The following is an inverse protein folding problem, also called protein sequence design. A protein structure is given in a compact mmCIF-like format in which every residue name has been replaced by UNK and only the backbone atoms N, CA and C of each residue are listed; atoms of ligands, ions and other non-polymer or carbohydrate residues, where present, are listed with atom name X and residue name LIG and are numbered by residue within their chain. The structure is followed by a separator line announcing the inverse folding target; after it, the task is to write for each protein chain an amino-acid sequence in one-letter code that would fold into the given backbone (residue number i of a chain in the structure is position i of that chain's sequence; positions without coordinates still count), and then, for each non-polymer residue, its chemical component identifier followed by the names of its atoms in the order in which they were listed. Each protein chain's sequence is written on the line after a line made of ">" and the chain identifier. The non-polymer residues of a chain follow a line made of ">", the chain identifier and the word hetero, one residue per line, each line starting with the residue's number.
data_IF_950222875251
#
_entry.id   IF_950222875251
#
_cell.length_a   1.000
_cell.length_b   1.000
_cell.length_c   1.000
_cell.angle_alpha   90.00
_cell.angle_beta   90.00
_cell.angle_gamma   90.00
#
_symmetry.space_group_name_H-M   'P 1'
#
loop_
_entity.id
_entity.type
_entity.pdbx_description
1 polymer ?
#
# COMPACT_ATOMS: atom_id res chain seq x y z
N UNK A 1 -1.79 -9.69 27.74
CA UNK A 1 -1.92 -10.77 27.24
C UNK A 1 -2.80 -9.97 25.27
N UNK A 2 -4.06 -8.65 25.58
CA UNK A 2 -4.69 -8.19 24.44
C UNK A 2 -3.55 -7.34 23.81
N UNK A 3 -2.33 -6.73 24.19
CA UNK A 3 -1.51 -6.16 24.09
C UNK A 3 -0.43 -6.52 22.67
N UNK A 4 -0.08 -7.74 23.18
CA UNK A 4 0.43 -8.74 21.83
C UNK A 4 -0.67 -8.91 20.92
N UNK A 5 -2.16 -9.13 20.51
CA UNK A 5 -3.03 -9.26 19.88
C UNK A 5 -3.14 -8.10 18.61
N UNK A 6 -2.97 -6.62 19.05
CA UNK A 6 -3.02 -5.79 18.53
C UNK A 6 -1.88 -5.56 17.97
N UNK A 7 -0.74 -5.73 18.19
CA UNK A 7 1.12 -6.29 17.74
C UNK A 7 0.44 -7.23 16.73
N UNK A 8 0.37 -8.38 17.00
CA UNK A 8 0.61 -9.23 15.77
C UNK A 8 -0.78 -9.18 14.63
N UNK A 9 -1.89 -8.23 15.05
CA UNK A 9 -2.41 -7.19 13.92
C UNK A 9 -2.13 -6.77 12.81
N UNK A 10 -0.65 -5.05 13.46
CA UNK A 10 -0.53 -4.54 12.96
C UNK A 10 0.42 -4.98 12.10
N UNK A 11 1.30 -6.27 12.27
CA UNK A 11 2.62 -7.01 11.93
C UNK A 11 1.84 -7.65 10.85
N UNK A 12 0.76 -8.41 10.72
CA UNK A 12 -0.14 -8.81 9.43
C UNK A 12 -0.36 -7.93 8.65
N UNK A 13 -0.82 -6.83 9.24
CA UNK A 13 -1.34 -5.84 8.20
C UNK A 13 -0.05 -5.80 7.69
N UNK A 14 0.71 -4.67 8.13
CA UNK A 14 1.87 -4.12 7.65
C UNK A 14 1.90 -5.34 6.06
N UNK A 15 2.90 -6.56 6.74
CA UNK A 15 2.95 -7.87 5.90
C UNK A 15 2.19 -7.58 4.76
N UNK A 16 1.01 -7.72 4.69
CA UNK A 16 0.16 -7.54 3.18
C UNK A 16 0.02 -6.24 2.60
N UNK A 17 0.39 -5.55 3.24
CA UNK A 17 0.32 -3.88 2.82
C UNK A 17 1.75 -4.26 1.85
N UNK A 18 2.98 -4.65 2.65
CA UNK A 18 3.89 -4.75 1.91
C UNK A 18 4.20 -5.33 0.54
N UNK A 19 3.66 -6.60 0.79
CA UNK A 19 3.40 -7.63 0.10
C UNK A 19 2.80 -7.39 -1.47
N UNK A 20 1.88 -6.10 -1.77
CA UNK A 20 0.77 -5.68 -2.35
C UNK A 20 1.44 -4.85 -2.95
N UNK A 21 2.54 -3.67 -2.28
CA UNK A 21 3.35 -3.17 -2.78
C UNK A 21 4.36 -3.45 -3.52
N UNK A 22 4.67 -4.48 -3.40
CA UNK A 22 5.89 -5.21 -4.05
C UNK A 22 5.43 -6.15 -5.08
N UNK A 23 4.31 -6.56 -5.41
CA UNK A 23 3.43 -6.74 -6.66
C UNK A 23 3.07 -5.98 -7.40
N UNK A 24 2.61 -4.82 -6.99
CA UNK A 24 2.43 -3.64 -7.71
C UNK A 24 3.93 -3.30 -8.13
N UNK A 25 4.60 -2.72 -7.91
CA UNK A 25 5.90 -2.66 -8.21
C UNK A 25 6.65 -3.51 -9.22
N UNK A 26 6.54 -5.14 -8.91
CA UNK A 26 6.94 -5.63 -9.77
C UNK A 26 5.95 -5.96 -11.26
N UNK A 27 4.81 -5.80 -10.75
CA UNK A 27 3.64 -5.71 -12.17
C UNK A 27 4.15 -4.66 -13.29
N UNK A 28 4.49 -3.34 -12.79
CA UNK A 28 5.08 -2.11 -13.66
C UNK A 28 6.77 -2.68 -13.84
N UNK A 29 7.36 -2.57 -13.34
CA UNK A 29 8.69 -3.28 -13.84
C UNK A 29 8.73 -4.39 -14.98
N UNK A 30 8.02 -5.23 -15.11
CA UNK A 30 7.81 -5.81 -16.10
C UNK A 30 6.87 -5.31 -17.33
N UNK A 31 7.06 -4.23 -17.48
CA UNK A 31 6.43 -3.51 -18.65
C UNK A 31 4.67 -3.89 -19.66
N UNK A 32 4.56 -4.99 -18.56
CA UNK A 32 2.65 -5.13 -19.17
C UNK A 32 1.85 -5.05 -17.76
N UNK A 33 1.71 -3.88 -16.83
CA UNK A 33 1.14 -3.83 -15.81
C UNK A 33 -0.56 -4.18 -16.20
N UNK A 34 -1.42 -4.51 -15.45
CA UNK A 34 -2.55 -4.55 -15.10
C UNK A 34 -3.31 -2.96 -14.91
N UNK A 35 -4.50 -2.77 -15.28
CA UNK A 35 -4.91 -1.96 -14.80
C UNK A 35 -4.96 -1.07 -13.56
N UNK A 36 -4.79 -2.24 -12.64
CA UNK A 36 -5.18 -2.39 -11.08
C UNK A 36 -3.99 -1.79 -10.87
N UNK A 37 -2.55 -2.40 -11.14
CA UNK A 37 -1.16 -1.75 -11.16
C UNK A 37 -1.54 -0.07 -11.25
N UNK A 38 -1.75 -0.05 -12.08
CA UNK A 38 -1.53 1.15 -12.91
C UNK A 38 -2.21 2.10 -11.72
N UNK A 39 -3.20 1.94 -11.70
CA UNK A 39 -4.06 2.69 -10.82
C UNK A 39 -3.26 2.99 -8.98
N UNK A 40 -3.37 2.04 -8.82
CA UNK A 40 -2.15 1.75 -7.37
C UNK A 40 -1.49 3.30 -7.46
N UNK A 41 -0.71 2.49 -8.37
CA UNK A 41 0.97 3.64 -8.94
C UNK A 41 0.84 4.73 -9.03
N UNK A 42 -0.06 5.05 -10.27
CA UNK A 42 -0.44 6.44 -10.30
C UNK A 42 -1.41 6.94 -9.91
N UNK A 43 -2.24 6.73 -9.28
CA UNK A 43 -3.56 7.35 -8.65
C UNK A 43 -4.47 8.00 -9.50
N UNK A 44 -4.26 7.55 -11.11
CA UNK A 44 -4.97 7.87 -12.24
C UNK A 44 -6.05 6.84 -11.77
N UNK A 45 -6.99 6.94 -11.71
CA UNK A 45 -8.19 6.24 -11.82
C UNK A 45 -9.37 6.07 -12.75
N UNK A 46 -9.47 6.93 -13.47
CA UNK A 46 -9.43 7.45 -14.72
C UNK A 46 -9.61 6.41 -16.09
N UNK A 47 -10.42 5.64 -16.18
CA UNK A 47 -9.73 4.58 -17.73
C UNK A 47 -9.21 5.56 -18.88
N UNK A 48 -9.94 6.72 -19.21
CA UNK A 48 -9.93 7.32 -20.52
C UNK A 48 -8.69 7.86 -20.04
N UNK A 49 -7.70 8.35 -18.92
CA UNK A 49 -6.54 9.33 -18.48
C UNK A 49 -5.38 8.66 -18.83
N UNK A 50 -5.76 6.91 -18.19
CA UNK A 50 -4.75 6.00 -18.48
C UNK A 50 -4.75 5.59 -19.89
N UNK A 51 -5.59 5.13 -20.57
CA UNK A 51 -5.42 4.85 -21.91
C UNK A 51 -4.76 6.30 -23.02
N UNK A 52 -5.48 7.65 -22.37
CA UNK A 52 -4.69 8.50 -23.24
C UNK A 52 -3.08 8.45 -23.05
N UNK A 53 -2.52 8.26 -21.64
CA UNK A 53 -1.53 8.38 -21.52
C UNK A 53 -0.61 7.53 -21.80
N UNK A 54 -0.66 6.24 -22.05
CA UNK A 54 0.11 5.08 -21.71
C UNK A 54 -0.61 3.76 -22.84
N UNK A 55 -1.42 4.52 -23.64
CA UNK A 55 -1.89 3.62 -24.39
C UNK A 55 -2.86 2.62 -24.38
N UNK A 56 -3.46 1.79 -25.37
CA UNK A 56 -4.57 0.87 -25.29
C UNK A 56 -4.30 -0.18 -24.35
N UNK A 57 -5.20 -1.01 -23.78
CA UNK A 57 -4.83 -2.13 -23.18
C UNK A 57 -4.85 -3.45 -24.20
N UNK A 58 -4.42 -4.87 -23.75
CA UNK A 58 -3.98 -5.77 -25.09
C UNK A 58 -5.58 -6.69 -24.32
N UNK A 59 -5.48 -7.64 -25.25
CA UNK A 59 -6.87 -8.76 -24.73
C UNK A 59 -6.92 -9.37 -23.86
N UNK A 60 -5.36 -9.11 -22.95
CA UNK A 60 -5.19 -10.02 -21.42
C UNK A 60 -5.77 -8.68 -20.58
N UNK A 61 -5.70 -7.38 -20.98
CA UNK A 61 -6.09 -6.27 -20.03
C UNK A 61 -5.51 -5.21 -19.44
N UNK A 62 -3.75 -5.70 -20.04
CA UNK A 62 -2.94 -5.06 -19.65
C UNK A 62 -2.24 -3.85 -20.62
N UNK A 63 -1.61 -3.31 -19.65
CA UNK A 63 -0.97 -1.62 -20.90
C UNK A 63 0.09 -2.26 -21.26
N UNK A 64 0.69 -1.92 -22.50
CA UNK A 64 2.29 -2.14 -22.48
C UNK A 64 3.30 -0.85 -22.50
N UNK A 65 3.63 -0.79 -21.25
CA UNK A 65 4.80 0.21 -20.86
C UNK A 65 6.05 0.13 -21.65
N UNK A 66 6.81 1.78 -22.17
CA UNK A 66 8.08 1.48 -22.63
C UNK A 66 8.80 2.11 -21.62
N UNK A 67 10.04 1.75 -22.00
CA UNK A 67 10.70 2.01 -20.88
C UNK A 67 11.48 3.54 -20.45
N UNK A 68 10.78 4.35 -21.10
CA UNK A 68 10.80 5.72 -20.73
C UNK A 68 9.50 5.71 -19.82
N UNK A 69 8.37 5.29 -20.00
CA UNK A 69 7.13 5.14 -19.31
C UNK A 69 7.25 4.64 -17.94
N UNK A 70 7.94 3.59 -17.96
CA UNK A 70 8.08 2.88 -16.62
C UNK A 70 9.53 3.89 -15.45
N UNK A 71 9.79 4.78 -15.99
CA UNK A 71 10.93 5.58 -15.23
C UNK A 71 9.76 6.78 -14.60
N UNK A 72 9.25 7.39 -16.16
CA UNK A 72 8.30 8.61 -15.44
C UNK A 72 6.98 8.74 -14.94
N UNK A 73 6.42 7.19 -14.72
CA UNK A 73 5.27 6.91 -13.90
C UNK A 73 5.66 7.95 -12.96
N UNK A 74 4.19 8.61 -12.70
CA UNK A 74 4.14 9.34 -11.52
C UNK A 74 3.55 8.48 -10.31
N UNK A 75 4.22 8.67 -9.26
CA UNK A 75 3.58 8.09 -8.08
C UNK A 75 2.28 8.84 -7.68
N UNK A 76 1.26 8.26 -7.30
CA UNK A 76 0.35 8.60 -6.82
C UNK A 76 0.66 9.36 -5.05
N UNK A 77 0.30 10.71 -4.46
CA UNK A 77 1.09 10.91 -3.25
C UNK A 77 0.81 10.25 -2.07
N UNK A 78 -0.56 9.19 -2.28
CA UNK A 78 -0.67 8.10 -1.12
C UNK A 78 0.46 6.85 -1.52
N UNK A 79 0.86 6.55 -2.71
CA UNK A 79 2.09 5.50 -2.63
C UNK A 79 3.18 5.95 -1.78
N UNK A 80 3.46 7.42 -2.44
CA UNK A 80 4.35 8.06 -1.28
C UNK A 80 4.71 8.14 -0.19
N UNK A 81 3.39 8.24 0.62
CA UNK A 81 2.81 8.65 2.06
C UNK A 81 3.16 7.50 2.92
N UNK A 82 2.08 6.63 2.24
CA UNK A 82 1.62 5.11 3.01
C UNK A 82 2.08 3.79 2.23
N UNK A 83 2.11 3.86 0.89
CA UNK A 83 2.91 2.48 0.48
C UNK A 83 3.85 2.56 -0.04
N UNK A 84 4.26 2.58 1.43
CA UNK A 84 6.07 2.47 0.95
C UNK A 84 6.66 1.18 1.89
N UNK A 85 7.47 0.62 1.40
CA UNK A 85 7.59 -1.07 2.89
C UNK A 85 8.58 -0.87 3.50
N UNK A 86 9.22 0.72 3.65
CA UNK A 86 10.09 1.10 4.95
C UNK A 86 9.15 2.16 6.32
N UNK A 87 8.03 2.39 5.60
CA UNK A 87 6.96 3.12 6.47
C UNK A 87 6.46 1.47 7.01
N UNK A 88 6.01 0.54 6.56
CA UNK A 88 5.15 -0.42 7.05
C UNK A 88 6.37 -1.70 7.96
N UNK A 89 7.85 -1.20 7.27
CA UNK A 89 8.59 -1.56 8.54
C UNK A 89 9.24 -1.36 9.66
N UNK A 90 8.89 0.58 9.70
CA UNK A 90 9.04 0.85 10.85
C UNK A 90 7.73 0.52 11.97
N UNK A 91 6.42 0.33 10.95
CA UNK A 91 5.66 0.27 12.03
C UNK A 91 5.36 -1.25 12.58
N UNK A 92 6.14 -2.00 11.94
CA UNK A 92 6.31 -3.84 13.09
C UNK A 92 7.29 -3.08 13.84
N UNK A 93 8.48 -2.60 13.64
CA UNK A 93 9.22 -2.28 14.55
C UNK A 93 8.59 -1.42 15.63
N UNK A 94 8.13 -0.14 15.70
CA UNK A 94 7.28 0.22 16.35
C UNK A 94 6.55 -0.30 17.59
N UNK A 95 5.58 -1.51 17.14
CA UNK A 95 4.53 -2.41 17.28
C UNK A 95 5.09 -3.03 18.03
N UNK A 96 6.11 -4.22 17.96
CA UNK A 96 7.12 -5.06 18.55
C UNK A 96 7.54 -4.17 19.73
N UNK A 97 8.84 -3.38 20.16
CA UNK A 97 9.39 -2.65 20.88
C UNK A 97 7.86 -1.90 21.90
N UNK A 98 7.00 -1.30 21.32
CA UNK A 98 5.73 -1.01 22.26
C UNK A 98 4.95 -2.23 23.11
N UNK A 99 5.17 -3.26 22.53
CA UNK A 99 4.71 -4.85 22.76
C UNK A 99 5.93 -5.20 24.06
N UNK A 100 7.01 -4.62 23.96
CA UNK A 100 8.03 -5.45 24.67
C UNK A 100 8.21 -4.60 25.80
N UNK A 101 7.94 -2.85 25.66
CA UNK A 101 8.01 -1.99 26.64
C UNK A 101 7.07 -1.64 27.45
N UNK A 102 5.85 -2.14 27.08
CA UNK A 102 4.53 -2.30 28.02
C UNK A 102 4.49 -2.85 28.89
N UNK A 103 5.61 -4.38 28.72
CA UNK A 103 6.14 -4.74 30.13
C UNK A 103 6.95 -4.28 31.58
N UNK A 104 7.32 -3.00 31.21
CA UNK A 104 8.45 -2.20 31.80
C UNK A 104 7.29 -0.89 31.83
N UNK A 105 6.31 -0.11 31.33
CA UNK A 105 5.68 0.94 31.58
C UNK A 105 4.73 0.74 30.06
N UNK A 106 3.65 0.58 31.23
CA UNK A 106 1.91 0.17 30.16
C UNK A 106 1.83 1.19 29.69
N UNK A 107 1.75 2.54 29.85
CA UNK A 107 1.36 3.76 29.06
C UNK A 107 1.82 4.01 28.01
N UNK A 108 3.41 4.04 27.93
CA UNK A 108 4.21 4.36 26.89
C UNK A 108 4.39 2.99 25.75
N UNK A 109 4.44 1.66 26.11
CA UNK A 109 3.88 0.80 25.76
C UNK A 109 2.78 0.52 24.60
N UNK A 110 1.71 1.15 25.50
CA UNK A 110 0.86 1.44 24.80
C UNK A 110 0.46 2.26 23.32
N UNK A 111 0.80 3.47 24.17
CA UNK A 111 1.07 4.79 22.95
C UNK A 111 1.99 4.46 21.40
N UNK A 112 3.20 3.38 21.49
CA UNK A 112 3.87 2.95 20.72
C UNK A 112 2.63 2.20 20.01
N UNK A 113 2.17 0.89 20.29
CA UNK A 113 1.36 0.00 20.08
C UNK A 113 -0.22 0.36 19.39
N UNK A 114 -0.52 1.21 19.87
CA UNK A 114 -1.75 1.92 19.65
C UNK A 114 -1.69 3.32 18.27
N UNK A 115 0.00 3.44 18.50
CA UNK A 115 -0.07 4.42 17.17
C UNK A 115 0.54 4.06 16.18
N UNK A 116 1.33 2.53 16.13
CA UNK A 116 1.18 2.47 14.85
C UNK A 116 0.14 1.21 14.64
N UNK A 117 -1.03 1.19 15.00
CA UNK A 117 -1.82 0.33 14.98
C UNK A 117 -3.10 1.39 13.93
N UNK A 118 -3.15 2.55 14.58
CA UNK A 118 -3.88 3.56 14.60
C UNK A 118 -3.66 4.27 12.84
N UNK A 119 -2.19 4.41 12.78
CA UNK A 119 -1.79 4.82 10.96
C UNK A 119 -2.13 3.08 10.36
N UNK A 120 -1.78 2.13 10.91
CA UNK A 120 -2.14 1.23 9.89
C UNK A 120 -3.70 1.04 9.50
N UNK A 121 -4.80 1.13 10.44
CA UNK A 121 -6.30 1.93 10.26
C UNK A 121 -6.51 2.76 8.96
N UNK A 122 -5.57 3.80 9.37
CA UNK A 122 -5.42 4.89 8.66
C UNK A 122 -5.47 4.81 7.34
N UNK A 123 -4.22 4.39 6.96
CA UNK A 123 -3.85 3.83 5.05
C UNK A 123 -4.91 2.78 4.85
N UNK A 124 -5.09 1.67 5.34
CA UNK A 124 -6.21 0.83 5.09
C UNK A 124 -7.56 1.02 4.56
N UNK A 125 -7.92 2.33 5.43
CA UNK A 125 -9.13 2.76 5.29
C UNK A 125 -9.52 3.68 4.30
N UNK A 126 -8.52 4.20 3.79
CA UNK A 126 -7.80 5.31 2.57
C UNK A 126 -7.83 4.51 1.63
N UNK A 127 -7.27 3.33 1.37
CA UNK A 127 -6.70 2.40 0.23
C UNK A 127 -8.20 1.75 -0.31
N UNK A 128 -9.37 1.29 0.96
CA UNK A 128 -10.55 0.89 0.88
C UNK A 128 -11.10 2.09 0.65
N UNK A 129 -11.41 3.17 0.67
CA UNK A 129 -12.00 4.04 0.54
C UNK A 129 -11.74 4.66 -1.52
N UNK A 130 -10.47 4.17 -1.95
CA UNK A 130 -10.07 4.34 -2.74
C UNK A 130 -10.98 3.20 -3.86
N UNK A 131 -11.20 2.26 -3.85
CA UNK A 131 -11.26 0.90 -4.57
C UNK A 131 -12.66 1.23 -4.01
N UNK A 132 -13.81 1.52 -3.36
CA UNK A 132 -14.91 1.46 -3.24
C UNK A 132 -15.60 2.91 -4.48
N UNK A 133 -14.48 3.56 -4.32
CA UNK A 133 -14.67 4.97 -5.43
C UNK A 133 -14.42 4.56 -6.88
N UNK A 134 -13.53 3.16 -6.87
CA UNK A 134 -13.51 2.53 -8.22
C UNK A 134 -13.80 1.41 -8.63
N UNK A 135 -15.23 0.99 -8.83
CA UNK A 135 -15.80 -0.59 -8.88
C UNK A 135 -14.98 -1.42 -9.70
N UNK A 136 -14.42 -0.68 -10.74
CA UNK A 136 -13.42 -1.29 -12.20
C UNK A 136 -12.22 -2.15 -11.45
N UNK A 137 -11.80 -1.38 -9.89
CA UNK A 137 -10.66 -2.34 -8.93
C UNK A 137 -11.02 -3.34 -8.21
N UNK A 138 -12.14 -3.85 -8.40
CA UNK A 138 -13.08 -5.13 -8.11
C UNK A 138 -12.86 -6.42 -8.94
N UNK A 139 -11.75 -6.53 -9.67
CA UNK A 139 -11.39 -7.30 -10.74
C UNK A 139 -10.93 -8.25 -9.73
#
# INVERSE_FOLDING_TARGET
>A
MWVWGIVAVTVLASLLSMYGSLHTWRDIQSGRPSYASLVDYTGISRPEELVSRFGEFDDEGRFTLSENDRTQLPRARWVVFMDQPIVDVVMILISVIGGIFNQQSASTGLLLVLGAFIWMLLSYTVAAWVVMQHPQLRG
#
